data_IF_368599962078
#
_entry.id   IF_368599962078
#
_cell.length_a   1.000
_cell.length_b   1.000
_cell.length_c   1.000
_cell.angle_alpha   90.00
_cell.angle_beta   90.00
_cell.angle_gamma   90.00
#
_symmetry.space_group_name_H-M   'P 1'
#
loop_
_entity.id
_entity.type
_entity.pdbx_description
1 polymer ?
#
# COMPACT_ATOMS: atom_id res chain seq x y z
N UNK A 1 15.24 -48.22 -3.70
CA UNK A 1 16.20 -47.75 -2.85
C UNK A 1 17.47 -46.65 -3.52
N UNK A 2 16.70 -45.23 -4.24
CA UNK A 2 17.72 -44.95 -4.93
C UNK A 2 18.03 -43.57 -4.29
N UNK A 3 17.27 -43.07 -3.30
CA UNK A 3 17.89 -41.60 -2.20
C UNK A 3 19.06 -41.97 -2.08
N UNK A 4 19.47 -42.62 -1.39
CA UNK A 4 20.82 -42.17 -0.90
C UNK A 4 22.23 -42.71 -1.86
N UNK A 5 21.87 -42.46 -3.49
CA UNK A 5 23.00 -42.29 -4.25
C UNK A 5 23.12 -41.21 -4.61
N UNK A 6 22.55 -40.04 -4.43
CA UNK A 6 22.99 -38.61 -4.80
C UNK A 6 23.72 -38.18 -3.42
N UNK A 7 24.01 -39.12 -2.69
CA UNK A 7 25.60 -38.30 -1.58
C UNK A 7 26.50 -38.56 -1.33
N UNK A 8 27.08 -39.28 -2.55
CA UNK A 8 28.43 -39.35 -3.40
C UNK A 8 29.29 -38.36 -3.49
N UNK A 9 28.60 -37.14 -3.85
CA UNK A 9 29.31 -35.82 -3.53
C UNK A 9 30.26 -35.20 -2.88
N UNK A 10 30.55 -35.97 -1.65
CA UNK A 10 31.74 -35.64 -1.34
C UNK A 10 33.14 -36.44 -1.82
N UNK A 11 33.29 -36.12 -3.05
CA UNK A 11 34.52 -36.40 -3.50
C UNK A 11 35.30 -35.81 -4.26
N UNK A 12 35.99 -34.20 -3.82
CA UNK A 12 37.13 -33.64 -4.25
C UNK A 12 37.97 -33.16 -3.10
N UNK A 13 39.15 -33.97 -2.94
CA UNK A 13 40.35 -33.19 -2.24
C UNK A 13 41.20 -31.86 -2.24
N UNK A 14 39.82 -30.72 -2.66
CA UNK A 14 40.38 -29.51 -3.14
C UNK A 14 39.06 -28.63 -2.34
N UNK A 15 38.40 -28.93 -1.32
CA UNK A 15 37.16 -28.27 -0.70
C UNK A 15 37.02 -27.68 0.65
N UNK A 16 37.80 -28.22 1.43
CA UNK A 16 37.62 -28.17 3.17
C UNK A 16 36.85 -26.76 3.51
N UNK A 17 37.87 -25.58 2.73
CA UNK A 17 37.32 -24.22 3.16
C UNK A 17 36.58 -23.95 2.53
N UNK A 18 35.88 -24.15 1.24
CA UNK A 18 35.15 -23.52 0.52
C UNK A 18 33.58 -24.14 1.18
N UNK A 19 33.73 -25.49 1.53
CA UNK A 19 32.71 -26.37 2.28
C UNK A 19 32.00 -25.25 3.29
N UNK A 20 33.51 -25.62 4.14
CA UNK A 20 33.05 -24.45 5.60
C UNK A 20 32.18 -23.52 5.57
N UNK A 21 32.85 -22.49 4.35
CA UNK A 21 32.33 -21.13 3.76
C UNK A 21 30.63 -21.62 3.60
N UNK A 22 30.89 -22.20 2.62
CA UNK A 22 29.36 -22.86 2.26
C UNK A 22 28.56 -22.56 2.89
N UNK A 23 28.84 -23.93 3.93
CA UNK A 23 27.89 -23.66 5.10
C UNK A 23 27.19 -22.48 5.81
N UNK A 24 28.12 -21.70 6.66
CA UNK A 24 28.26 -20.70 6.97
C UNK A 24 27.52 -20.06 6.65
N UNK A 25 27.74 -19.34 5.36
CA UNK A 25 26.58 -18.73 4.53
C UNK A 25 25.73 -18.88 4.43
N UNK A 26 25.14 -20.27 3.80
CA UNK A 26 23.77 -20.58 3.70
C UNK A 26 22.99 -20.57 5.63
N UNK A 27 23.92 -21.40 6.30
CA UNK A 27 23.13 -20.67 8.02
C UNK A 27 22.78 -19.27 7.93
N UNK A 28 23.38 -18.27 7.48
CA UNK A 28 23.30 -17.09 8.19
C UNK A 28 22.22 -16.40 7.01
N UNK A 29 21.98 -16.88 6.23
CA UNK A 29 21.21 -16.60 5.31
C UNK A 29 20.12 -17.06 5.41
N UNK A 30 19.85 -18.27 6.17
CA UNK A 30 17.93 -18.78 6.63
C UNK A 30 17.92 -18.06 7.84
N UNK A 31 19.29 -17.80 8.88
CA UNK A 31 18.45 -16.37 9.86
C UNK A 31 18.18 -15.68 9.39
N UNK A 32 18.96 -15.01 8.39
CA UNK A 32 18.35 -13.38 8.14
C UNK A 32 16.87 -13.43 7.25
N UNK A 33 16.42 -14.61 6.58
CA UNK A 33 15.30 -14.92 5.75
C UNK A 33 14.39 -14.47 7.13
N UNK A 34 14.76 -15.98 8.08
CA UNK A 34 13.92 -16.00 9.04
C UNK A 34 13.41 -14.45 9.97
N UNK A 35 14.42 -13.94 10.18
CA UNK A 35 14.53 -12.58 10.72
C UNK A 35 13.50 -11.19 10.12
N UNK A 36 13.62 -11.53 9.02
CA UNK A 36 13.42 -10.75 7.98
C UNK A 36 11.67 -10.87 7.88
N UNK A 37 10.97 -12.09 8.01
CA UNK A 37 9.39 -12.13 8.06
C UNK A 37 8.65 -11.15 8.96
N UNK A 38 9.48 -10.71 10.06
CA UNK A 38 8.51 -9.78 11.02
C UNK A 38 7.86 -8.62 10.99
N UNK A 39 8.23 -7.96 9.80
CA UNK A 39 7.84 -6.33 9.32
C UNK A 39 7.92 -5.83 7.96
N UNK A 40 6.35 -5.71 7.46
CA UNK A 40 6.08 -5.04 6.43
C UNK A 40 5.74 -5.99 5.23
N UNK A 41 4.14 -6.64 5.10
CA UNK A 41 4.12 -7.54 3.92
C UNK A 41 4.70 -7.33 2.66
N UNK A 42 4.41 -6.15 1.88
CA UNK A 42 4.89 -5.58 0.46
C UNK A 42 6.53 -5.73 0.17
N UNK A 43 7.15 -5.06 1.12
CA UNK A 43 8.53 -4.67 0.69
C UNK A 43 9.39 -5.94 0.99
N UNK A 44 8.72 -6.41 1.88
CA UNK A 44 9.67 -7.82 2.42
C UNK A 44 9.54 -8.73 1.38
N UNK A 45 8.82 -8.79 0.50
CA UNK A 45 8.87 -9.71 -0.57
C UNK A 45 9.56 -9.61 -1.79
N UNK A 46 9.92 -8.41 -1.75
CA UNK A 46 10.58 -7.57 -3.07
C UNK A 46 11.83 -7.53 -2.40
N UNK A 47 12.40 -7.38 -1.79
CA UNK A 47 13.88 -7.82 -0.67
C UNK A 47 13.97 -8.77 -0.24
N UNK A 48 13.19 -10.12 -0.50
CA UNK A 48 13.52 -11.47 -0.39
C UNK A 48 13.63 -11.85 -1.84
N UNK A 49 13.21 -11.68 -2.67
CA UNK A 49 13.13 -12.26 -4.00
C UNK A 49 14.22 -11.61 -4.63
N UNK A 50 14.64 -10.11 -4.31
CA UNK A 50 16.24 -9.70 -4.96
C UNK A 50 17.37 -10.39 -3.91
N UNK A 51 17.51 -10.70 -2.71
CA UNK A 51 18.01 -11.36 -1.69
C UNK A 51 18.46 -12.91 -2.73
N UNK A 52 17.53 -13.73 -2.87
CA UNK A 52 18.05 -14.73 -3.68
C UNK A 52 18.41 -14.87 -4.79
N UNK A 53 18.02 -13.64 -5.58
CA UNK A 53 18.47 -13.38 -6.75
C UNK A 53 20.25 -13.27 -6.83
N UNK A 54 20.09 -12.23 -5.68
CA UNK A 54 21.74 -11.95 -5.85
C UNK A 54 22.99 -12.90 -4.97
N UNK A 55 22.02 -13.88 -4.11
CA UNK A 55 22.86 -14.98 -3.81
C UNK A 55 22.64 -15.98 -5.03
N UNK A 56 21.33 -16.20 -6.01
CA UNK A 56 22.15 -17.16 -7.26
C UNK A 56 23.38 -16.42 -7.74
N UNK A 57 23.74 -15.53 -8.29
CA UNK A 57 25.00 -14.97 -8.91
C UNK A 57 25.95 -15.28 -8.12
N UNK A 58 26.34 -14.69 -6.67
CA UNK A 58 27.00 -15.25 -5.58
C UNK A 58 27.77 -17.11 -5.87
N UNK A 59 26.30 -17.69 -5.79
CA UNK A 59 26.59 -19.14 -5.68
C UNK A 59 27.07 -19.83 -7.00
N UNK A 60 27.09 -18.88 -7.91
CA UNK A 60 27.44 -19.68 -9.53
C UNK A 60 29.22 -18.88 -9.61
N UNK A 61 29.42 -17.90 -8.82
CA UNK A 61 30.63 -16.83 -9.46
C UNK A 61 31.62 -17.67 -8.27
N UNK A 62 31.08 -18.37 -7.04
CA UNK A 62 31.93 -18.77 -6.19
C UNK A 62 32.19 -20.61 -6.33
N UNK A 63 31.32 -20.86 -7.16
CA UNK A 63 31.14 -22.75 -7.28
C UNK A 63 30.84 -23.24 -5.86
N UNK A 64 29.70 -22.55 -5.34
CA UNK A 64 29.06 -23.63 -3.97
C UNK A 64 27.75 -24.08 -4.87
N UNK A 65 28.04 -25.44 -4.54
CA UNK A 65 27.73 -26.19 -5.01
C UNK A 65 26.37 -26.45 -3.95
N UNK A 66 26.24 -26.59 -3.16
CA UNK A 66 25.00 -26.76 -2.02
C UNK A 66 24.40 -25.63 -2.18
N UNK A 67 24.88 -24.17 -2.02
CA UNK A 67 23.87 -22.92 -2.68
C UNK A 67 23.09 -23.25 -3.63
N UNK A 68 23.97 -23.68 -4.76
CA UNK A 68 23.53 -23.63 -5.85
C UNK A 68 22.42 -24.44 -6.28
N UNK A 69 22.14 -26.02 -5.74
CA UNK A 69 21.73 -26.91 -5.43
C UNK A 69 19.97 -26.33 -5.17
N UNK A 70 20.67 -26.02 -4.13
CA UNK A 70 19.27 -25.06 -2.81
C UNK A 70 18.68 -23.76 -4.17
N UNK A 71 19.28 -23.55 -4.60
CA UNK A 71 18.54 -22.64 -5.25
C UNK A 71 17.79 -22.74 -6.66
N UNK A 72 18.69 -24.03 -7.12
CA UNK A 72 18.12 -24.73 -8.31
C UNK A 72 16.81 -24.93 -8.63
N UNK A 73 16.44 -25.90 -7.19
CA UNK A 73 15.74 -26.80 -6.74
C UNK A 73 13.80 -25.94 -6.38
N UNK A 74 14.71 -24.93 -5.75
CA UNK A 74 13.31 -23.97 -5.22
C UNK A 74 13.03 -22.50 -6.36
N UNK A 75 13.83 -22.85 -7.70
CA UNK A 75 13.70 -21.27 -8.14
C UNK A 75 12.01 -21.38 -9.30
N UNK A 76 11.54 -23.10 -9.61
CA UNK A 76 10.32 -22.87 -9.92
C UNK A 76 8.99 -23.04 -8.83
N UNK A 77 9.59 -22.94 -8.02
CA UNK A 77 8.66 -22.88 -6.80
C UNK A 77 8.59 -21.10 -6.39
N UNK A 78 9.57 -20.68 -6.72
CA UNK A 78 9.91 -19.65 -6.34
C UNK A 78 9.13 -18.44 -7.23
N UNK A 79 9.39 -18.63 -8.71
CA UNK A 79 8.06 -18.28 -10.25
C UNK A 79 7.55 -18.24 -9.52
N UNK A 80 6.62 -19.49 -9.56
CA UNK A 80 4.58 -19.57 -8.86
C UNK A 80 4.72 -18.39 -7.81
N UNK A 81 5.48 -18.73 -6.34
CA UNK A 81 5.38 -17.64 -5.81
C UNK A 81 5.55 -16.23 -5.93
N UNK A 82 5.92 -15.92 -6.44
CA UNK A 82 6.44 -14.02 -6.96
C UNK A 82 4.63 -14.45 -7.84
N UNK A 83 4.64 -14.65 -8.26
CA UNK A 83 2.92 -14.80 -9.18
C UNK A 83 2.06 -14.74 -8.67
N UNK A 84 1.90 -15.39 -7.57
CA UNK A 84 0.64 -15.65 -7.01
C UNK A 84 0.73 -14.57 -5.84
N UNK A 85 1.84 -13.96 -5.45
CA UNK A 85 2.04 -13.10 -4.08
C UNK A 85 2.18 -11.88 -4.78
N UNK A 86 2.24 -11.56 -5.89
CA UNK A 86 2.39 -9.98 -6.66
C UNK A 86 1.17 -9.94 -7.65
N UNK A 87 -0.07 -10.83 -7.38
CA UNK A 87 -1.11 -10.66 -8.34
C UNK A 87 -1.91 -9.54 -7.67
N UNK A 88 -2.08 -9.39 -5.96
CA UNK A 88 -2.64 -8.07 -5.47
C UNK A 88 -2.63 -6.86 -5.93
N UNK A 89 -1.03 -6.70 -6.28
CA UNK A 89 -0.50 -5.46 -6.32
C UNK A 89 -0.48 -5.34 -7.86
N UNK A 90 0.14 -5.95 -8.68
CA UNK A 90 0.01 -5.85 -10.37
C UNK A 90 -1.58 -5.70 -10.33
N UNK A 91 -2.52 -5.97 -10.09
CA UNK A 91 -3.71 -5.74 -10.06
C UNK A 91 -4.42 -4.59 -9.67
N UNK A 92 -3.75 -3.84 -8.60
CA UNK A 92 -3.91 -2.22 -8.34
C UNK A 92 -3.23 -1.45 -9.21
N UNK A 93 -1.86 -1.84 -9.31
CA UNK A 93 -1.66 -0.77 -10.48
C UNK A 93 -1.85 -0.59 -11.54
N UNK A 94 -2.66 -1.98 -12.10
CA UNK A 94 -3.00 -1.61 -13.55
C UNK A 94 -4.49 -1.27 -13.38
N UNK A 95 -5.28 -1.74 -12.03
CA UNK A 95 -6.68 -0.67 -11.61
C UNK A 95 -6.52 0.91 -11.63
N UNK A 96 -5.17 1.17 -11.09
CA UNK A 96 -4.60 2.65 -11.16
C UNK A 96 -4.07 3.07 -12.15
N UNK A 97 -3.70 2.61 -13.42
CA UNK A 97 -3.32 2.47 -14.58
C UNK A 97 -4.91 2.85 -15.54
N UNK A 98 -5.67 2.22 -15.19
CA UNK A 98 -7.15 1.79 -16.27
C UNK A 98 -7.71 3.00 -15.46
N UNK A 99 -7.47 3.42 -14.27
CA UNK A 99 -8.37 4.81 -13.73
C UNK A 99 -7.67 6.14 -14.00
N UNK A 100 -6.63 5.84 -14.41
CA UNK A 100 -5.87 7.69 -15.06
C UNK A 100 -6.64 7.47 -16.61
N UNK A 101 -7.69 8.61 -15.90
CA UNK A 101 -8.39 9.04 -16.73
C UNK A 101 -7.22 10.23 -17.84
N UNK A 102 -6.94 9.61 -18.67
CA UNK A 102 -5.64 10.35 -19.54
C UNK A 102 -6.51 11.31 -20.40
N UNK A 103 -7.52 11.68 -19.91
CA UNK A 103 -8.25 12.85 -20.76
C UNK A 103 -8.95 14.15 -19.50
N UNK A 104 -8.37 14.16 -18.57
CA UNK A 104 -8.19 15.13 -18.07
C UNK A 104 -7.40 16.25 -18.30
N UNK A 105 -7.64 17.30 -19.01
CA UNK A 105 -6.23 18.24 -19.44
C UNK A 105 -5.99 18.87 -18.13
N UNK A 106 -4.45 19.08 -18.27
CA UNK A 106 -3.98 19.77 -16.85
C UNK A 106 -4.38 20.85 -16.32
N UNK A 107 -5.34 20.75 -15.35
CA UNK A 107 -5.90 22.32 -15.12
C UNK A 107 -4.87 21.94 -13.92
N UNK A 108 -3.94 22.96 -14.11
CA UNK A 108 -3.54 23.40 -13.36
C UNK A 108 -3.78 23.72 -11.93
N UNK A 109 -3.02 23.30 -10.85
CA UNK A 109 -3.33 22.77 -9.39
C UNK A 109 -4.07 24.45 -9.33
N UNK A 110 -5.29 24.61 -9.59
CA UNK A 110 -5.94 25.53 -9.15
C UNK A 110 -6.24 25.19 -7.62
N UNK A 111 -5.58 26.50 -6.60
CA UNK A 111 -5.67 26.87 -5.51
C UNK A 111 -7.30 26.46 -5.23
N UNK A 112 -7.42 25.61 -4.39
CA UNK A 112 -8.77 25.26 -3.77
C UNK A 112 -9.61 26.77 -3.18
N UNK A 113 -10.63 26.70 -3.59
CA UNK A 113 -11.40 28.19 -3.34
C UNK A 113 -11.71 27.69 -2.00
N UNK A 114 -10.94 28.21 -1.39
CA UNK A 114 -11.52 28.81 0.08
C UNK A 114 -12.44 29.15 0.57
N UNK A 115 -13.32 30.32 -0.32
CA UNK A 115 -13.71 31.54 0.06
C UNK A 115 -15.78 30.97 0.39
N UNK A 116 -15.65 29.76 -0.43
CA UNK A 116 -17.39 28.84 -0.77
C UNK A 116 -16.80 28.10 0.92
N UNK A 117 -15.59 27.29 0.74
CA UNK A 117 -15.94 26.34 1.90
C UNK A 117 -16.22 27.71 3.42
N UNK A 118 -15.40 28.48 3.70
CA UNK A 118 -15.80 29.42 4.69
C UNK A 118 -16.96 29.82 4.83
N UNK A 119 -17.62 30.73 3.83
CA UNK A 119 -19.33 31.09 3.83
C UNK A 119 -19.92 29.89 4.02
N UNK A 120 -19.83 28.61 3.25
CA UNK A 120 -20.67 27.61 3.42
C UNK A 120 -20.39 27.11 5.50
N UNK A 121 -19.46 27.07 5.80
CA UNK A 121 -18.91 27.04 7.39
C UNK A 121 -19.42 28.01 7.96
N UNK A 122 -19.46 29.29 7.56
CA UNK A 122 -20.33 29.87 8.96
C UNK A 122 -21.43 30.01 8.66
N UNK A 123 -22.39 30.16 7.52
CA UNK A 123 -23.69 29.78 7.30
C UNK A 123 -24.22 28.39 7.92
N UNK A 124 -23.81 27.41 8.07
CA UNK A 124 -23.47 26.03 8.59
C UNK A 124 -23.81 26.19 10.70
N UNK A 125 -22.43 26.89 10.79
CA UNK A 125 -22.21 27.23 12.48
C UNK A 125 -23.25 27.93 12.97
N UNK A 126 -23.73 29.01 12.11
CA UNK A 126 -24.64 29.50 12.62
C UNK A 126 -25.98 28.81 12.61
N UNK A 127 -26.40 27.91 11.68
CA UNK A 127 -27.32 26.85 11.83
C UNK A 127 -27.60 25.70 12.57
N UNK A 128 -26.41 25.72 13.42
CA UNK A 128 -25.65 24.67 14.38
C UNK A 128 -25.64 22.98 13.30
N UNK A 129 -25.41 23.36 12.52
CA UNK A 129 -25.56 21.90 11.50
C UNK A 129 -23.74 21.98 11.41
N UNK A 130 -23.85 20.27 11.45
CA UNK A 130 -22.58 19.66 11.62
C UNK A 130 -21.92 19.31 10.49
N UNK A 131 -20.47 19.65 10.45
CA UNK A 131 -19.82 19.10 8.81
C UNK A 131 -18.56 18.82 8.76
N UNK A 132 -18.07 18.37 8.01
CA UNK A 132 -16.92 17.32 8.14
C UNK A 132 -16.46 17.68 6.86
N UNK A 133 -15.65 18.48 6.49
CA UNK A 133 -14.46 18.63 4.93
C UNK A 133 -13.30 18.43 5.37
N UNK A 134 -12.90 17.56 4.48
CA UNK A 134 -11.36 17.22 4.10
C UNK A 134 -10.70 17.39 2.98
N UNK A 135 -10.06 18.74 2.88
CA UNK A 135 -8.89 18.66 1.48
C UNK A 135 -7.97 18.21 1.27
N UNK A 136 -8.07 17.55 0.41
CA UNK A 136 -6.84 16.29 -0.27
C UNK A 136 -6.04 17.10 -0.80
N UNK A 137 -4.73 17.28 0.56
CA UNK A 137 -3.17 17.36 -0.29
C UNK A 137 -2.45 17.06 -0.78
N UNK A 138 -1.35 16.16 -0.57
CA UNK A 138 -0.51 15.14 -0.60
C UNK A 138 -0.73 14.25 -0.91
N UNK A 139 -1.33 13.51 0.37
CA UNK A 139 -1.38 11.58 0.45
C UNK A 139 -2.91 11.81 -0.52
N UNK A 140 -3.02 11.19 -1.46
CA UNK A 140 -4.16 10.56 -1.98
C UNK A 140 -5.30 9.99 -0.84
N UNK A 141 -6.44 10.19 -0.48
CA UNK A 141 -7.84 9.68 0.05
C UNK A 141 -8.69 8.57 -1.00
N UNK A 142 -7.79 8.55 -2.45
CA UNK A 142 -8.88 7.36 -2.57
C UNK A 142 -9.54 6.29 -2.33
N UNK A 143 -8.56 4.86 -1.88
CA UNK A 143 -9.35 4.37 -0.73
C UNK A 143 -10.47 4.71 -0.21
N UNK A 144 -11.07 5.35 0.33
CA UNK A 144 -11.88 5.80 0.95
C UNK A 144 -12.90 6.59 0.28
N UNK A 145 -12.27 7.58 -1.10
CA UNK A 145 -13.63 8.06 -1.93
C UNK A 145 -14.04 7.46 -2.61
N UNK A 146 -13.63 6.07 -2.62
CA UNK A 146 -14.17 4.88 -3.54
C UNK A 146 -15.03 3.82 -3.30
N UNK A 147 -15.11 4.43 -1.19
CA UNK A 147 -16.13 3.43 -0.48
C UNK A 147 -17.30 4.46 -0.55
N UNK A 148 -17.35 5.85 -0.84
CA UNK A 148 -18.47 6.71 -0.69
C UNK A 148 -19.06 7.30 -1.95
N UNK A 149 -20.16 7.93 -1.97
CA UNK A 149 -20.68 8.77 -2.74
C UNK A 149 -20.10 9.44 -3.87
N UNK A 150 -19.96 9.02 -5.29
CA UNK A 150 -19.26 9.80 -6.01
C UNK A 150 -20.11 11.09 -6.53
N UNK A 151 -19.37 12.20 -6.34
CA UNK A 151 -20.18 13.25 -7.11
C UNK A 151 -19.26 13.99 -7.97
N UNK A 152 -18.20 14.43 -7.87
CA UNK A 152 -17.39 14.80 -8.88
C UNK A 152 -17.78 16.37 -9.45
N UNK A 153 -18.47 16.93 -8.20
CA UNK A 153 -19.07 18.47 -8.59
C UNK A 153 -18.00 19.57 -9.26
N UNK A 154 -18.84 20.71 -9.10
CA UNK A 154 -17.80 22.25 -8.69
C UNK A 154 -17.99 22.79 -7.25
N UNK A 155 -17.11 22.82 -6.55
CA UNK A 155 -17.41 23.38 -5.46
C UNK A 155 -18.21 24.72 -5.65
N UNK A 156 -19.21 24.33 -4.44
CA UNK A 156 -19.85 25.94 -4.39
C UNK A 156 -20.49 25.90 -2.73
N UNK A 157 -21.03 27.07 -2.38
CA UNK A 157 -21.33 27.37 -1.07
C UNK A 157 -22.79 26.22 -0.94
N UNK A 158 -23.76 26.51 -2.14
CA UNK A 158 -24.76 26.59 -1.85
C UNK A 158 -25.17 24.83 -1.66
N UNK A 159 -24.44 23.89 -2.56
CA UNK A 159 -23.94 22.46 -2.77
C UNK A 159 -23.33 21.77 -1.15
N UNK A 160 -22.46 22.99 -0.74
CA UNK A 160 -22.18 22.16 0.53
C UNK A 160 -22.78 21.94 1.73
N UNK A 161 -23.88 23.34 1.57
CA UNK A 161 -25.29 23.52 2.56
C UNK A 161 -26.08 22.25 2.30
N UNK A 162 -26.63 21.53 0.88
CA UNK A 162 -27.17 20.92 0.50
C UNK A 162 -26.55 19.33 1.07
N UNK A 163 -25.31 19.23 0.71
CA UNK A 163 -24.88 18.17 1.46
C UNK A 163 -25.15 18.10 3.04
N UNK A 164 -24.59 19.03 3.76
CA UNK A 164 -24.80 18.39 4.93
C UNK A 164 -26.16 19.11 5.58
N UNK A 165 -27.26 18.94 4.62
CA UNK A 165 -28.74 19.35 5.51
C UNK A 165 -29.07 17.89 5.65
N UNK A 166 -29.49 18.07 7.44
CA UNK A 166 -29.86 17.15 8.28
C UNK A 166 -30.78 16.18 7.08
N UNK A 167 -30.37 14.81 7.56
CA UNK A 167 -31.72 14.09 6.60
C UNK A 167 -31.91 13.50 5.78
N UNK A 168 -30.61 13.79 5.02
CA UNK A 168 -30.49 13.57 3.85
C UNK A 168 -29.20 12.38 3.50
N UNK A 169 -29.16 11.42 2.51
CA UNK A 169 -28.20 10.10 2.49
C UNK A 169 -26.82 10.86 2.50
N UNK A 170 -26.67 12.00 2.39
CA UNK A 170 -24.77 12.61 1.86
C UNK A 170 -24.50 13.44 3.19
N UNK A 171 -25.43 13.53 4.29
CA UNK A 171 -25.10 14.39 5.74
C UNK A 171 -24.47 13.74 6.36
N UNK A 172 -24.37 12.18 6.26
CA UNK A 172 -23.54 11.44 6.86
C UNK A 172 -22.59 11.00 6.90
N UNK A 173 -21.27 11.30 7.27
CA UNK A 173 -19.79 11.41 6.79
C UNK A 173 -18.71 12.29 6.80
N UNK A 174 -18.18 12.64 5.91
CA UNK A 174 -16.89 13.74 5.30
C UNK A 174 -17.40 13.68 3.83
N UNK A 175 -17.09 15.01 3.69
CA UNK A 175 -16.84 15.71 1.90
C UNK A 175 -15.71 15.44 1.97
N UNK A 176 -15.09 14.82 0.81
CA UNK A 176 -13.41 14.91 0.24
C UNK A 176 -13.60 16.00 -0.72
N UNK A 177 -13.15 16.77 -0.90
CA UNK A 177 -12.55 18.10 -1.65
C UNK A 177 -11.07 17.76 -2.51
N UNK A 178 -10.93 17.57 -3.65
CA UNK A 178 -9.58 17.39 -4.49
C UNK A 178 -9.53 18.70 -5.74
N UNK A 179 -8.71 19.43 -5.65
CA UNK A 179 -8.46 20.09 -7.06
C UNK A 179 -9.66 21.13 -6.82
N UNK A 180 -10.13 21.41 -6.30
CA UNK A 180 -11.30 22.68 -6.53
C UNK A 180 -12.71 21.96 -6.69
N UNK A 181 -12.62 20.63 -6.35
CA UNK A 181 -13.81 19.99 -6.92
C UNK A 181 -14.37 18.93 -5.27
N UNK A 182 -15.83 19.16 -5.25
CA UNK A 182 -16.02 17.98 -4.39
C UNK A 182 -16.05 16.60 -4.69
N UNK A 183 -15.04 16.05 -4.64
CA UNK A 183 -14.72 14.17 -5.31
C UNK A 183 -16.33 13.22 -4.81
N UNK A 184 -16.06 13.40 -3.59
CA UNK A 184 -17.29 12.39 -3.23
C UNK A 184 -17.91 13.40 -1.74
N UNK A 185 -19.03 12.51 -1.20
CA UNK A 185 -19.75 13.01 0.03
C UNK A 185 -20.19 12.00 0.96
N UNK A 186 -20.06 11.41 1.88
CA UNK A 186 -20.73 10.56 2.66
C UNK A 186 -19.46 9.65 3.42
N UNK A 187 -18.25 9.76 3.11
CA UNK A 187 -16.78 9.48 3.20
C UNK A 187 -16.84 8.65 5.01
N UNK A 188 -16.51 7.43 5.24
CA UNK A 188 -16.11 7.47 6.54
C UNK A 188 -14.86 7.83 6.49
N UNK A 189 -14.35 8.63 8.00
CA UNK A 189 -12.68 8.54 7.83
C UNK A 189 -12.42 7.41 9.01
N UNK A 190 -11.56 7.46 9.07
CA UNK A 190 -10.54 6.84 10.62
C UNK A 190 -10.95 7.45 11.46
N UNK A 191 -11.28 6.73 12.76
CA UNK A 191 -11.15 7.46 14.10
C UNK A 191 -10.22 7.25 14.78
N UNK A 192 -9.19 8.68 15.27
CA UNK A 192 -8.18 8.13 16.41
C UNK A 192 -8.79 7.61 17.72
N UNK A 193 -7.58 7.47 18.13
CA UNK A 193 -8.16 6.55 19.44
C UNK A 193 -7.71 6.98 20.48
N UNK A 194 -7.01 8.29 20.36
CA UNK A 194 -6.28 8.79 22.02
C UNK A 194 -6.68 10.18 21.49
N UNK A 195 -7.91 10.57 21.82
CA UNK A 195 -7.89 11.74 22.27
C UNK A 195 -8.58 11.78 23.23
N UNK A 196 -7.71 12.88 24.21
CA UNK A 196 -7.21 13.65 25.48
C UNK A 196 -8.96 14.55 25.96
N UNK A 197 -9.87 14.81 25.11
CA UNK A 197 -11.18 15.60 25.17
C UNK A 197 -11.78 13.96 25.02
N UNK A 198 -12.67 13.61 26.59
CA UNK A 198 -14.01 12.88 26.38
C UNK A 198 -15.12 13.75 25.67
N UNK A 199 -15.30 15.04 25.27
CA UNK A 199 -16.12 15.63 24.94
C UNK A 199 -16.20 15.84 23.17
N UNK A 200 -15.49 15.46 22.69
CA UNK A 200 -15.67 15.60 21.08
C UNK A 200 -16.42 14.11 20.91
N UNK A 201 -17.33 14.62 20.22
CA UNK A 201 -18.31 13.93 19.09
C UNK A 201 -17.32 13.28 17.72
N UNK A 202 -18.19 12.26 16.87
CA UNK A 202 -17.67 11.13 16.05
C UNK A 202 -16.77 12.23 15.15
N UNK A 203 -17.59 13.20 14.47
CA UNK A 203 -16.88 14.16 13.82
C UNK A 203 -15.53 14.84 13.53
N UNK A 204 -15.26 14.79 15.31
CA UNK A 204 -14.14 15.17 15.69
C UNK A 204 -13.11 14.12 15.91
N UNK A 205 -13.49 12.99 15.80
CA UNK A 205 -12.69 11.86 16.31
C UNK A 205 -12.31 11.15 14.86
N UNK A 206 -13.15 11.52 14.01
CA UNK A 206 -12.60 11.22 12.16
C UNK A 206 -11.78 12.23 11.82
#
# INVERSE_FOLDING_TARGET
MDFLKNISLFQSDKFGIVMVLDILIVSFLIYQFYSTIRRTRGVQLLLGIGLIWVLGIFAQTLNFELLDWIIDNIRPALVFAIIVLLQPELRKITGDMARLRLFRPFLLKTATDLDEIVEASKIMAKNKTGSLIAIVREHSLKDIAEQAVQLDAILSTSLLLTIFKKNTALHDGAVIIEQNRIACAGAFLPMAQNLDDARMGARHRA
#
